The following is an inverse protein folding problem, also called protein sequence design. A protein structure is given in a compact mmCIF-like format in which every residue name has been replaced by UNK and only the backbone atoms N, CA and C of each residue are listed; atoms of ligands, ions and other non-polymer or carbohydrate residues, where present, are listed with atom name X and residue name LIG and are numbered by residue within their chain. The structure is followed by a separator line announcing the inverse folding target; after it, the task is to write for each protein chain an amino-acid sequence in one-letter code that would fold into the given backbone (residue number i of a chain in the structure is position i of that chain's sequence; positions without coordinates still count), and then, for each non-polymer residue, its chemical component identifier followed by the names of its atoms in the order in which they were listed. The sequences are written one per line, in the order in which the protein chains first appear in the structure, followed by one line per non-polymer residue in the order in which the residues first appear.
data_IF_412062116218
#
_entry.id   IF_412062116218
#
_cell.length_a   1.000
_cell.length_b   1.000
_cell.length_c   1.000
_cell.angle_alpha   90.00
_cell.angle_beta   90.00
_cell.angle_gamma   90.00
#
_symmetry.space_group_name_H-M   'P 1'
#
loop_
_entity.id
_entity.type
_entity.pdbx_description
1 polymer ?
#
# COMPACT_ATOMS: atom_id res chain seq x y z
N UNK A 1 13.23 31.72 3.17
CA UNK A 1 13.62 30.37 3.43
C UNK A 1 12.53 29.55 2.10
N UNK A 2 11.92 29.93 1.43
CA UNK A 2 11.16 29.66 0.05
C UNK A 2 11.86 29.54 -1.27
N UNK A 3 12.89 30.58 -1.41
CA UNK A 3 13.22 31.08 -2.55
C UNK A 3 14.52 29.71 -2.40
N UNK A 4 15.55 29.72 -1.86
CA UNK A 4 16.64 28.07 -1.91
C UNK A 4 16.07 26.87 -2.45
N UNK A 5 14.91 26.81 -1.92
CA UNK A 5 14.13 25.37 -2.08
C UNK A 5 13.40 25.15 -3.82
N UNK A 6 13.55 26.62 -4.31
CA UNK A 6 12.83 26.14 -6.07
C UNK A 6 13.66 26.43 -6.70
N UNK A 7 15.47 27.46 -6.23
CA UNK A 7 16.67 27.13 -7.04
C UNK A 7 16.92 26.05 -7.06
N UNK A 8 16.89 25.07 -5.87
CA UNK A 8 17.40 23.56 -5.92
C UNK A 8 16.43 22.91 -6.81
N UNK A 9 15.23 23.16 -6.57
CA UNK A 9 14.14 22.02 -7.47
C UNK A 9 14.48 22.32 -9.23
N UNK A 10 14.60 24.02 -9.19
CA UNK A 10 15.07 23.68 -11.08
C UNK A 10 16.38 23.02 -10.86
N UNK A 11 17.45 23.24 -11.01
CA UNK A 11 18.75 22.73 -10.75
C UNK A 11 18.70 20.96 -10.53
N UNK A 12 17.89 20.16 -10.03
CA UNK A 12 17.98 18.98 -10.17
C UNK A 12 17.06 18.81 -11.58
N UNK A 13 16.18 19.51 -11.39
CA UNK A 13 15.24 19.32 -12.88
C UNK A 13 15.79 19.75 -14.12
N UNK A 14 17.31 20.61 -14.43
CA UNK A 14 17.73 20.69 -15.57
C UNK A 14 19.32 19.46 -15.42
N UNK A 15 19.24 18.56 -14.73
CA UNK A 15 20.27 17.95 -15.10
C UNK A 15 20.08 16.79 -16.25
N UNK A 16 20.67 16.61 -17.60
CA UNK A 16 20.76 15.89 -18.65
C UNK A 16 20.41 14.37 -18.27
N UNK A 17 21.28 13.52 -16.95
CA UNK A 17 21.21 12.45 -16.53
C UNK A 17 19.27 11.89 -15.94
N UNK A 18 18.80 12.57 -15.87
CA UNK A 18 17.48 12.62 -15.83
C UNK A 18 16.41 12.40 -16.63
N UNK A 19 16.95 13.01 -17.93
CA UNK A 19 16.14 13.64 -18.91
C UNK A 19 16.50 12.21 -19.91
N UNK A 20 17.87 11.90 -20.02
CA UNK A 20 17.92 10.78 -20.77
C UNK A 20 18.32 9.63 -19.96
N UNK A 21 17.40 9.05 -18.88
CA UNK A 21 17.66 8.14 -18.40
C UNK A 21 16.87 6.94 -19.06
N UNK A 22 18.03 5.79 -18.98
CA UNK A 22 17.86 4.49 -19.88
C UNK A 22 17.56 3.49 -18.90
N UNK A 23 16.41 2.82 -19.20
CA UNK A 23 15.89 1.64 -18.25
C UNK A 23 16.51 0.70 -18.66
N UNK A 24 17.15 0.05 -16.87
CA UNK A 24 18.02 -1.57 -17.32
C UNK A 24 16.84 -2.07 -16.76
N UNK A 25 16.71 -3.38 -17.18
CA UNK A 25 15.73 -4.54 -17.08
C UNK A 25 16.29 -4.98 -16.10
N UNK A 26 17.68 -5.27 -16.15
CA UNK A 26 18.21 -6.58 -15.48
C UNK A 26 19.44 -5.46 -13.91
N UNK A 27 18.44 -5.19 -13.59
CA UNK A 27 19.08 -4.24 -11.86
C UNK A 27 18.44 -4.92 -10.78
N UNK A 28 19.04 -5.39 -9.86
CA UNK A 28 18.44 -5.95 -8.39
C UNK A 28 17.24 -5.22 -8.17
N UNK A 29 16.88 -3.89 -8.64
CA UNK A 29 15.85 -3.53 -7.61
C UNK A 29 14.58 -3.61 -8.48
N UNK A 30 14.61 -4.20 -9.68
CA UNK A 30 13.35 -4.37 -10.83
C UNK A 30 13.34 -5.59 -9.85
N UNK A 31 14.47 -7.05 -10.10
CA UNK A 31 14.17 -8.24 -9.45
C UNK A 31 13.32 -8.09 -8.25
N UNK A 32 13.92 -7.22 -7.44
CA UNK A 32 13.26 -7.18 -5.99
C UNK A 32 11.57 -6.31 -5.83
N UNK A 33 11.08 -5.86 -7.03
CA UNK A 33 9.88 -5.30 -6.93
C UNK A 33 8.82 -6.05 -7.30
N UNK A 34 9.57 -7.38 -8.58
CA UNK A 34 8.89 -8.08 -9.22
C UNK A 34 8.12 -9.40 -8.34
N UNK A 35 9.24 -9.87 -7.70
CA UNK A 35 9.32 -11.50 -6.53
C UNK A 35 7.70 -10.96 -5.74
N UNK A 36 7.96 -9.54 -5.48
CA UNK A 36 6.96 -9.09 -4.06
C UNK A 36 4.88 -8.79 -4.85
N UNK A 37 5.55 -8.56 -5.95
CA UNK A 37 4.53 -8.47 -7.41
C UNK A 37 3.72 -9.75 -7.27
N UNK A 38 4.58 -10.98 -7.37
CA UNK A 38 4.00 -12.17 -7.88
C UNK A 38 3.42 -12.72 -6.83
N UNK A 39 4.37 -12.51 -5.20
CA UNK A 39 3.45 -13.11 -3.96
C UNK A 39 2.00 -12.48 -3.64
N UNK A 40 2.21 -11.05 -3.91
CA UNK A 40 0.39 -10.88 -4.30
C UNK A 40 -0.92 -11.07 -4.43
N UNK A 41 -0.41 -11.81 -5.83
CA UNK A 41 -1.03 -12.27 -6.50
C UNK A 41 -1.90 -13.34 -5.56
N UNK A 42 -0.85 -14.45 -4.84
CA UNK A 42 -2.14 -15.59 -4.18
C UNK A 42 -2.07 -14.78 -2.91
N UNK A 43 -1.81 -13.99 -2.63
CA UNK A 43 -2.23 -13.30 -1.23
C UNK A 43 -3.42 -12.76 -1.47
N UNK A 44 -4.35 -11.75 -2.51
CA UNK A 44 -5.29 -11.21 -2.76
C UNK A 44 -6.32 -12.34 -2.97
N UNK A 45 -6.12 -13.55 -3.81
CA UNK A 45 -6.86 -14.39 -4.20
C UNK A 45 -7.29 -15.43 -2.22
N UNK A 46 -6.19 -15.32 -1.48
CA UNK A 46 -6.79 -15.75 0.07
C UNK A 46 -7.51 -14.92 0.66
N UNK A 47 -7.26 -13.36 0.52
CA UNK A 47 -8.36 -12.55 1.11
C UNK A 47 -9.75 -12.37 0.60
N UNK A 48 -10.25 -12.36 -0.49
CA UNK A 48 -10.98 -12.50 -1.80
C UNK A 48 -11.61 -13.69 -1.12
N UNK A 49 -11.39 -14.63 -0.61
CA UNK A 49 -11.90 -16.14 -0.07
C UNK A 49 -12.39 -16.13 1.15
N UNK A 50 -11.03 -15.62 2.03
CA UNK A 50 -12.19 -15.10 3.31
C UNK A 50 -12.96 -14.05 3.70
N UNK A 51 -12.99 -13.22 2.48
CA UNK A 51 -14.73 -12.03 2.43
C UNK A 51 -15.52 -12.70 1.93
N UNK A 52 -15.31 -13.78 0.83
CA UNK A 52 -16.25 -14.54 0.24
C UNK A 52 -16.74 -15.48 1.72
N UNK A 53 -16.51 -16.18 2.55
CA UNK A 53 -16.92 -17.01 3.66
C UNK A 53 -17.46 -15.98 4.66
N UNK A 54 -16.85 -14.88 4.62
CA UNK A 54 -17.68 -13.68 5.81
C UNK A 54 -18.91 -13.37 5.28
N UNK A 55 -18.94 -13.30 3.92
CA UNK A 55 -20.96 -12.76 3.46
C UNK A 55 -21.57 -14.09 3.27
N UNK A 56 -20.87 -15.21 3.01
CA UNK A 56 -21.59 -16.39 2.84
C UNK A 56 -22.28 -17.22 4.78
N UNK A 57 -21.17 -16.82 5.53
CA UNK A 57 -21.74 -17.40 6.78
C UNK A 57 -22.02 -16.42 7.62
N UNK A 58 -21.69 -15.52 7.59
CA UNK A 58 -21.98 -14.26 8.50
C UNK A 58 -23.13 -13.43 8.26
N UNK A 59 -23.46 -13.03 7.36
CA UNK A 59 -24.33 -12.08 6.49
C UNK A 59 -25.86 -13.35 6.33
N UNK A 60 -25.43 -15.03 5.21
CA UNK A 60 -26.50 -15.35 5.17
C UNK A 60 -26.83 -16.65 6.21
N UNK A 61 -26.02 -16.95 6.85
CA UNK A 61 -26.44 -17.76 7.98
C UNK A 61 -26.56 -17.51 9.54
N UNK A 62 -26.25 -16.44 9.82
CA UNK A 62 -26.40 -15.52 11.14
C UNK A 62 -26.06 -16.75 12.30
N UNK A 63 -24.60 -17.21 12.27
CA UNK A 63 -24.60 -18.20 13.26
C UNK A 63 -24.07 -17.75 14.42
N UNK A 64 -24.83 -17.67 15.55
CA UNK A 64 -24.52 -16.69 16.71
C UNK A 64 -23.37 -17.24 17.76
N UNK A 65 -22.66 -18.52 16.91
CA UNK A 65 -21.75 -18.71 17.55
C UNK A 65 -20.42 -18.41 17.35
N UNK A 66 -20.23 -17.99 15.94
CA UNK A 66 -19.25 -17.13 15.62
C UNK A 66 -19.27 -15.53 16.02
N UNK A 67 -18.41 -15.07 16.55
CA UNK A 67 -17.53 -14.02 16.95
C UNK A 67 -17.47 -12.61 15.72
N UNK A 68 -19.29 -12.46 15.31
CA UNK A 68 -18.76 -11.24 14.14
C UNK A 68 -18.11 -10.34 14.94
N UNK A 69 -17.48 -9.48 15.65
CA UNK A 69 -16.93 -8.40 15.74
C UNK A 69 -15.71 -8.98 15.29
N UNK A 70 -15.01 -10.21 15.42
CA UNK A 70 -13.37 -10.82 15.44
C UNK A 70 -13.47 -10.87 14.13
N UNK A 71 -14.12 -11.71 13.37
CA UNK A 71 -14.16 -11.86 12.07
C UNK A 71 -14.12 -10.78 11.09
N UNK A 72 -15.01 -9.44 11.46
CA UNK A 72 -14.88 -8.12 10.59
C UNK A 72 -13.20 -7.29 11.11
N UNK A 73 -13.08 -7.45 12.31
CA UNK A 73 -11.52 -6.99 12.58
C UNK A 73 -10.60 -7.47 11.96
N UNK A 74 -10.65 -9.25 11.64
CA UNK A 74 -9.75 -9.68 10.75
C UNK A 74 -9.71 -9.63 9.33
N UNK A 75 -10.71 -9.02 8.87
CA UNK A 75 -11.01 -8.92 7.34
C UNK A 75 -10.89 -7.36 7.24
N UNK A 76 -11.29 -6.44 8.18
CA UNK A 76 -10.71 -4.93 8.01
C UNK A 76 -9.32 -4.56 8.08
N UNK A 77 -8.65 -5.98 8.63
CA UNK A 77 -7.26 -5.81 8.61
C UNK A 77 -6.11 -6.12 7.38
N UNK A 78 -7.18 -7.26 6.90
CA UNK A 78 -6.65 -8.05 5.89
C UNK A 78 -6.43 -6.89 4.54
N UNK A 79 -7.78 -6.27 4.82
CA UNK A 79 -8.13 -5.13 3.61
C UNK A 79 -6.81 -3.84 3.59
N UNK A 80 -6.71 -3.18 5.01
CA UNK A 80 -5.69 -2.46 4.84
C UNK A 80 -4.14 -2.91 4.78
N UNK A 81 -3.60 -4.21 4.85
CA UNK A 81 -2.68 -4.80 4.67
C UNK A 81 -2.45 -4.91 3.07
N UNK A 82 -3.41 -5.13 2.13
CA UNK A 82 -3.86 -5.06 1.12
C UNK A 82 -3.82 -3.78 0.27
N UNK A 83 -4.19 -2.71 1.30
CA UNK A 83 -3.97 -1.53 0.32
C UNK A 83 -3.05 -0.58 1.19
N UNK A 84 -2.42 -1.31 2.27
CA UNK A 84 -0.70 -0.30 2.49
C UNK A 84 -0.17 -0.99 1.66
N UNK A 85 -0.04 -2.29 0.84
CA UNK A 85 1.18 -2.88 0.28
C UNK A 85 0.83 -2.53 -0.98
N UNK A 86 -0.10 -2.09 -1.66
CA UNK A 86 -0.21 -1.36 -3.03
C UNK A 86 0.29 -0.36 -2.88
N UNK A 87 -0.03 0.54 -2.08
CA UNK A 87 0.55 1.80 -1.85
C UNK A 87 2.18 2.13 -1.24
N UNK A 88 2.58 0.92 -0.92
CA UNK A 88 4.29 1.38 -1.01
C UNK A 88 5.33 0.34 -2.08
N UNK A 89 3.84 -0.38 -2.55
CA UNK A 89 4.67 -0.79 -4.25
C UNK A 89 4.88 0.28 -5.18
N UNK A 90 3.75 1.17 -5.09
CA UNK A 90 3.77 2.38 -5.89
C UNK A 90 4.25 3.24 -5.74
N UNK A 91 4.87 3.81 -4.64
CA UNK A 91 5.50 4.98 -4.21
C UNK A 91 6.99 4.70 -3.68
N UNK A 92 7.47 3.20 -3.04
CA UNK A 92 8.99 3.08 -3.01
C UNK A 92 9.13 2.45 -4.24
N UNK A 93 8.58 1.28 -4.10
CA UNK A 93 9.18 0.00 -5.20
C UNK A 93 8.91 0.59 -6.84
N UNK A 94 7.89 0.68 -7.21
CA UNK A 94 7.60 1.40 -8.70
C UNK A 94 8.80 2.49 -8.95
N UNK A 95 8.91 4.14 -8.14
CA UNK A 95 10.72 4.30 -8.81
C UNK A 95 11.68 3.99 -8.25
N UNK A 96 11.71 3.03 -7.23
CA UNK A 96 13.42 2.18 -7.23
C UNK A 96 13.73 1.68 -8.38
N UNK A 97 12.59 0.95 -8.68
CA UNK A 97 13.14 0.37 -10.22
C UNK A 97 13.54 1.31 -11.60
N UNK A 98 13.58 2.83 -10.98
CA UNK A 98 13.86 3.60 -12.31
C UNK A 98 12.47 3.70 -13.11
N UNK A 99 11.44 2.69 -13.58
CA UNK A 99 10.60 2.87 -14.31
C UNK A 99 10.01 4.44 -14.61
N UNK A 100 9.41 4.83 -12.99
CA UNK A 100 8.95 6.12 -12.82
C UNK A 100 9.71 6.85 -13.36
N UNK A 101 11.22 7.36 -13.47
CA UNK A 101 11.94 8.60 -12.99
C UNK A 101 12.01 9.56 -14.38
N UNK A 102 11.70 9.10 -15.72
CA UNK A 102 11.57 10.04 -16.62
C UNK A 102 10.23 10.47 -16.35
N UNK A 103 8.95 10.07 -16.05
CA UNK A 103 7.67 10.43 -15.61
C UNK A 103 7.44 11.44 -14.73
N UNK A 104 8.04 11.35 -13.37
CA UNK A 104 8.47 12.20 -12.52
C UNK A 104 9.06 13.20 -12.66
N UNK A 105 9.93 13.03 -13.34
CA UNK A 105 10.93 14.23 -13.46
C UNK A 105 10.06 15.08 -14.82
N UNK A 106 9.01 14.88 -15.56
CA UNK A 106 8.47 16.06 -16.80
C UNK A 106 7.20 16.47 -15.70
N UNK A 107 6.74 15.77 -14.49
CA UNK A 107 5.67 16.45 -13.27
C UNK A 107 6.16 17.23 -12.49
N UNK A 108 5.21 18.62 -12.81
CA UNK A 108 5.55 19.74 -11.94
C UNK A 108 4.64 19.05 -10.67
N UNK A 109 4.86 20.26 -9.64
CA UNK A 109 3.95 19.74 -8.45
C UNK A 109 2.56 19.37 -8.49
N UNK A 110 2.54 17.63 -8.73
CA UNK A 110 1.02 17.67 -8.98
C UNK A 110 0.24 16.98 -7.35
N UNK A 111 -0.53 17.20 -7.33
CA UNK A 111 -1.54 16.79 -5.95
C UNK A 111 -1.80 15.92 -5.53
N UNK A 112 -1.78 14.87 -7.37
CA UNK A 112 -1.98 13.17 -7.03
C UNK A 112 -1.00 12.68 -6.81
N UNK A 113 0.44 13.37 -6.94
CA UNK A 113 1.73 12.72 -6.38
C UNK A 113 0.86 12.51 -4.64
N UNK A 114 1.35 13.58 -4.00
CA UNK A 114 1.24 14.11 -2.64
C UNK A 114 0.05 13.25 -1.89
N UNK A 115 -1.64 12.97 -2.89
CA UNK A 115 -2.24 12.46 -2.35
C UNK A 115 -2.58 10.51 -2.32
N UNK A 116 -1.21 9.92 -2.92
CA UNK A 116 -1.07 8.75 -3.02
C UNK A 116 0.24 8.45 -2.07
N UNK A 117 1.21 9.64 -1.77
CA UNK A 117 1.96 9.73 -0.60
C UNK A 117 1.17 9.78 0.78
N UNK A 118 -0.18 10.25 0.98
CA UNK A 118 -0.57 10.82 1.89
C UNK A 118 -0.84 9.08 2.48
N UNK A 119 -2.24 8.62 1.30
CA UNK A 119 -2.70 7.57 1.51
C UNK A 119 -2.09 6.46 1.89
N UNK A 120 -0.55 6.25 1.42
CA UNK A 120 0.33 5.02 2.12
C UNK A 120 0.35 5.59 3.96
N UNK A 121 0.89 7.03 4.19
CA UNK A 121 0.90 7.28 5.88
C UNK A 121 -0.50 6.64 6.14
N UNK A 122 -1.68 7.00 5.61
CA UNK A 122 -3.01 6.19 6.24
C UNK A 122 -3.03 5.27 6.40
N UNK A 123 -2.71 4.25 5.60
CA UNK A 123 -2.91 2.85 5.38
C UNK A 123 -1.44 2.32 6.63
N UNK A 124 -0.36 3.00 6.42
CA UNK A 124 0.11 2.51 7.80
C UNK A 124 -0.07 2.41 9.55
N UNK A 125 -0.95 3.32 9.56
CA UNK A 125 -1.34 4.15 11.00
C UNK A 125 -2.17 2.84 11.44
N UNK A 126 -3.33 1.95 10.51
CA UNK A 126 -4.22 1.01 11.28
C UNK A 126 -3.82 0.05 11.08
N UNK A 127 -2.69 -0.45 10.85
CA UNK A 127 -1.79 -2.15 10.48
C UNK A 127 -1.21 -2.01 12.16
N UNK A 128 -0.71 -0.95 13.04
CA UNK A 128 -0.27 -0.75 13.82
C UNK A 128 -1.41 -0.89 14.94
N UNK A 129 -2.61 -0.52 14.92
CA UNK A 129 -3.48 0.04 15.56
C UNK A 129 -4.76 -1.60 15.90
N UNK A 130 -4.56 -2.77 14.48
CA UNK A 130 -5.41 -3.74 14.68
C UNK A 130 -4.57 -5.00 15.50
N UNK A 131 -3.48 -4.87 15.88
CA UNK A 131 -3.48 -6.45 16.75
C UNK A 131 -3.65 -5.66 18.25
N UNK A 132 -3.72 -4.37 18.69
CA UNK A 132 -4.21 -3.78 19.64
C UNK A 132 -6.15 -4.54 19.40
N UNK A 133 -6.41 -3.57 18.52
CA UNK A 133 -7.97 -4.44 18.11
C UNK A 133 -8.43 -5.44 18.67
N UNK A 134 -7.80 -6.03 18.00
CA UNK A 134 -7.84 -7.86 17.73
C UNK A 134 -7.80 -8.58 19.41
N UNK A 135 -6.98 -7.90 20.09
CA UNK A 135 -6.95 -8.26 21.55
C UNK A 135 -7.96 -7.79 22.17
N UNK A 136 -8.51 -6.43 21.78
CA UNK A 136 -9.28 -6.01 22.83
C UNK A 136 -10.92 -6.71 23.01
N UNK A 137 -10.79 -7.05 21.24
CA UNK A 137 -12.09 -7.74 21.15
C UNK A 137 -11.86 -9.32 21.81
N UNK A 138 -10.88 -10.03 21.42
CA UNK A 138 -10.87 -11.22 22.34
C UNK A 138 -10.95 -11.54 23.86
N UNK A 139 -10.30 -10.46 24.33
CA UNK A 139 -10.46 -10.23 25.74
C UNK A 139 -12.15 -9.52 26.22
N UNK A 140 -12.90 -8.54 25.66
CA UNK A 140 -14.41 -8.17 25.91
C UNK A 140 -14.74 -9.81 26.14
N UNK A 141 -15.16 -10.23 26.53
CA UNK A 141 -16.60 -11.59 26.62
C UNK A 141 -17.67 -10.96 26.08
N UNK A 142 -18.04 -11.74 25.18
CA UNK A 142 -19.46 -11.10 24.41
C UNK A 142 -20.33 -11.87 25.50
N UNK A 143 -21.31 -11.09 26.59
CA UNK A 143 -22.84 -11.41 27.15
C UNK A 143 -23.35 -11.34 26.29
#
# INVERSE_FOLDING_TARGET
MSMENDDLGVIINLNANYSNFHFNFLTVPVFLSVFPFIYIIPTCCVIFRIIHVYIEKGIRKNDETVNKSVFLVIILSQVTCLGFFLSDYIIIRLPSTGIMTTWCYQQSPNRFLSLIFTSHIYFSYPLMIYPILLTVVRFMPIH
#
